data_IF_516055080803
#
_entry.id   IF_516055080803
#
_cell.length_a   1.000
_cell.length_b   1.000
_cell.length_c   1.000
_cell.angle_alpha   90.00
_cell.angle_beta   90.00
_cell.angle_gamma   90.00
#
_symmetry.space_group_name_H-M   'P 1'
#
loop_
_entity.id
_entity.type
_entity.pdbx_description
1 polymer ?
#
# COMPACT_ATOMS: atom_id res chain seq x y z
N UNK A 1 7.84 27.55 -7.56
CA UNK A 1 6.63 26.98 -8.45
C UNK A 1 6.14 26.38 -8.20
N UNK A 2 5.29 26.14 -7.57
CA UNK A 2 4.51 24.37 -6.95
C UNK A 2 4.11 23.96 -8.66
N UNK A 3 4.58 22.95 -8.50
CA UNK A 3 4.35 21.78 -10.06
C UNK A 3 2.85 21.50 -9.78
N UNK A 4 1.90 22.21 -10.55
CA UNK A 4 0.31 21.48 -10.40
C UNK A 4 0.22 20.17 -10.27
N UNK A 5 1.07 19.35 -10.62
CA UNK A 5 0.65 17.64 -10.68
C UNK A 5 1.17 17.24 -8.95
N UNK A 6 1.79 17.71 -8.13
CA UNK A 6 2.19 17.69 -6.96
C UNK A 6 0.75 18.07 -5.94
N UNK A 7 0.21 19.07 -6.19
CA UNK A 7 -0.37 19.72 -5.49
C UNK A 7 -1.79 18.84 -5.67
N UNK A 8 -2.13 18.41 -7.48
CA UNK A 8 -3.56 17.42 -7.53
C UNK A 8 -3.17 15.65 -6.87
N UNK A 9 -1.73 15.75 -6.80
CA UNK A 9 -1.65 14.19 -6.51
C UNK A 9 -1.98 14.48 -4.91
N UNK A 10 -1.46 15.20 -3.76
CA UNK A 10 -1.97 15.31 -2.98
C UNK A 10 -3.98 15.58 -1.96
N UNK A 11 -4.26 16.00 -3.19
CA UNK A 11 -6.00 16.10 -3.13
C UNK A 11 -6.48 14.85 -3.58
N UNK A 12 -6.08 14.12 -4.31
CA UNK A 12 -6.36 12.97 -4.59
C UNK A 12 -5.78 11.80 -3.49
N UNK A 13 -5.33 12.36 -2.78
CA UNK A 13 -4.38 11.08 -2.10
C UNK A 13 -5.65 11.36 -0.71
N UNK A 14 -6.28 12.49 -0.54
CA UNK A 14 -7.12 12.87 0.23
C UNK A 14 -8.28 12.32 0.47
N UNK A 15 -8.84 12.79 -1.13
CA UNK A 15 -10.24 11.88 -1.71
C UNK A 15 -10.24 10.71 -1.28
N UNK A 16 -9.07 9.77 -1.92
CA UNK A 16 -9.30 8.38 -1.49
C UNK A 16 -8.98 8.13 -0.04
N UNK A 17 -8.40 8.68 0.75
CA UNK A 17 -8.24 8.36 2.25
C UNK A 17 -9.76 8.69 2.63
N UNK A 18 -10.64 9.59 2.11
CA UNK A 18 -11.97 9.84 2.66
C UNK A 18 -12.76 8.18 2.12
N UNK A 19 -12.63 8.19 0.93
CA UNK A 19 -13.27 7.01 0.19
C UNK A 19 -13.41 6.04 1.08
N UNK A 20 -11.87 5.34 1.47
CA UNK A 20 -11.50 4.70 2.40
C UNK A 20 -12.19 4.81 3.75
N UNK A 21 -12.18 5.59 4.40
CA UNK A 21 -13.04 6.22 5.88
C UNK A 21 -14.29 5.44 5.53
N UNK A 22 -15.08 5.95 4.61
CA UNK A 22 -16.23 6.58 4.30
C UNK A 22 -16.83 4.56 3.74
N UNK A 23 -15.90 3.49 3.14
CA UNK A 23 -15.95 2.53 2.71
C UNK A 23 -16.38 1.84 3.75
N UNK A 24 -15.04 1.91 4.61
CA UNK A 24 -14.68 1.20 6.00
C UNK A 24 -16.51 0.94 7.17
N UNK A 25 -17.03 2.32 7.49
CA UNK A 25 -17.62 2.92 7.56
C UNK A 25 -18.74 2.18 7.25
N UNK A 26 -19.17 2.13 6.14
CA UNK A 26 -20.09 1.33 5.98
C UNK A 26 -19.95 -0.05 5.35
N UNK A 27 -18.77 -0.95 5.96
CA UNK A 27 -18.57 -2.48 6.03
C UNK A 27 -18.95 -2.64 7.13
N UNK A 28 -19.49 -1.90 8.35
CA UNK A 28 -20.15 -1.96 9.72
C UNK A 28 -21.37 -2.46 9.81
N UNK A 29 -21.89 -2.09 8.27
CA UNK A 29 -23.78 -2.35 8.34
C UNK A 29 -23.79 -2.89 7.82
N UNK A 30 -25.00 -4.56 7.78
CA UNK A 30 -25.04 -5.27 6.31
C UNK A 30 -25.46 -4.79 5.34
N UNK A 31 -26.56 -3.58 5.12
CA UNK A 31 -26.99 -2.92 3.96
C UNK A 31 -26.17 -2.16 3.20
N UNK A 32 -25.06 -1.62 4.04
CA UNK A 32 -24.63 -0.84 3.06
C UNK A 32 -22.84 -1.74 2.72
N UNK A 33 -23.07 -2.70 3.31
CA UNK A 33 -21.87 -3.35 3.54
C UNK A 33 -20.77 -3.57 1.48
N UNK A 34 -21.68 -4.40 0.60
CA UNK A 34 -21.48 -4.21 -0.24
C UNK A 34 -21.36 -2.66 -1.39
N UNK A 35 -21.48 -1.44 -1.20
CA UNK A 35 -21.76 -0.42 -1.24
C UNK A 35 -20.03 0.40 -0.44
N UNK A 36 -19.82 -0.44 0.35
CA UNK A 36 -18.64 0.23 1.17
C UNK A 36 -17.58 -0.27 0.55
N UNK A 37 -18.01 -1.67 0.16
CA UNK A 37 -16.52 -2.38 -0.57
C UNK A 37 -16.33 -1.77 -1.66
N UNK A 38 -17.56 -1.07 -2.69
CA UNK A 38 -17.08 -0.35 -3.58
C UNK A 38 -16.17 0.70 -3.64
N UNK A 39 -16.66 1.55 -2.38
CA UNK A 39 -15.83 3.03 -2.56
C UNK A 39 -14.65 2.87 -2.14
N UNK A 40 -14.38 1.92 -1.34
CA UNK A 40 -12.57 1.39 -0.80
C UNK A 40 -12.38 0.59 -2.10
N UNK A 41 -12.67 0.09 -2.74
CA UNK A 41 -12.06 0.18 -3.70
C UNK A 41 -11.66 1.05 -4.84
N UNK A 42 -12.90 1.92 -5.49
CA UNK A 42 -12.70 3.05 -5.93
C UNK A 42 -11.42 3.94 -5.39
N UNK A 43 -11.34 3.95 -4.18
CA UNK A 43 -10.28 4.73 -3.57
C UNK A 43 -8.99 4.34 -3.84
N UNK A 44 -8.80 3.05 -3.24
CA UNK A 44 -7.51 2.32 -4.04
C UNK A 44 -7.05 2.33 -5.37
N UNK A 45 -7.74 1.94 -6.57
CA UNK A 45 -7.69 2.37 -7.80
C UNK A 45 -7.45 3.91 -8.29
N UNK A 46 -8.08 5.21 -7.75
CA UNK A 46 -7.42 6.14 -7.47
C UNK A 46 -6.48 6.40 -7.33
N UNK A 47 -5.93 6.11 -5.93
CA UNK A 47 -4.85 6.29 -5.44
C UNK A 47 -3.67 5.87 -6.57
N UNK A 48 -3.62 4.63 -7.08
CA UNK A 48 -3.00 3.83 -7.52
C UNK A 48 -2.74 4.50 -8.87
N UNK A 49 -3.95 5.21 -9.89
CA UNK A 49 -3.63 5.74 -10.96
C UNK A 49 -3.19 7.21 -10.78
N UNK A 50 -3.36 7.55 -9.81
CA UNK A 50 -2.88 9.11 -9.51
C UNK A 50 -1.20 8.96 -8.75
N UNK A 51 -0.90 8.10 -7.86
CA UNK A 51 0.88 7.09 -8.28
C UNK A 51 1.52 7.08 -9.75
N UNK A 52 1.10 6.48 -10.06
CA UNK A 52 1.59 6.54 -11.41
C UNK A 52 1.54 7.50 -12.74
N UNK A 53 0.76 8.47 -12.82
CA UNK A 53 0.61 9.40 -13.16
C UNK A 53 1.29 10.57 -13.11
N UNK A 54 1.46 11.01 -11.64
CA UNK A 54 1.46 12.13 -11.19
C UNK A 54 3.01 12.45 -9.84
N UNK A 55 3.03 11.14 -9.79
CA UNK A 55 3.81 11.26 -8.68
C UNK A 55 5.31 11.45 -9.35
N UNK A 56 6.32 12.26 -8.85
CA UNK A 56 7.60 12.27 -9.43
C UNK A 56 8.66 12.21 -8.32
N UNK A 57 9.74 11.90 -8.42
CA UNK A 57 10.87 11.61 -7.52
C UNK A 57 11.72 12.85 -7.78
N UNK A 58 12.61 13.60 -7.60
CA UNK A 58 13.53 14.63 -7.50
C UNK A 58 13.05 15.59 -9.08
N UNK A 59 11.82 15.45 -9.59
CA UNK A 59 11.08 16.18 -10.37
C UNK A 59 10.98 14.90 -11.92
N UNK A 60 11.39 13.71 -11.63
CA UNK A 60 11.29 13.07 -12.78
C UNK A 60 9.94 12.28 -12.43
N UNK A 61 9.82 11.74 -13.82
CA UNK A 61 8.38 10.78 -13.09
C UNK A 61 9.09 9.38 -13.00
N UNK A 62 7.58 8.73 -12.49
CA UNK A 62 8.19 7.39 -12.09
C UNK A 62 8.58 6.28 -13.12
N UNK A 63 10.29 5.58 -13.33
CA UNK A 63 10.67 5.11 -14.30
C UNK A 63 9.94 3.87 -14.36
N UNK A 64 10.03 2.73 -14.92
CA UNK A 64 9.82 0.87 -15.69
C UNK A 64 8.33 0.72 -15.04
N UNK A 65 7.87 1.81 -15.57
CA UNK A 65 6.17 1.96 -15.48
C UNK A 65 6.19 0.36 -16.35
N UNK A 66 6.30 -0.28 -17.62
CA UNK A 66 6.06 -1.56 -17.84
C UNK A 66 6.37 -2.72 -17.07
N UNK A 67 7.69 -2.75 -16.12
CA UNK A 67 7.73 -3.45 -15.47
C UNK A 67 6.15 -2.98 -13.66
N UNK A 68 5.94 -2.05 -13.59
CA UNK A 68 4.91 -1.59 -12.64
C UNK A 68 3.97 -2.60 -13.27
N UNK A 69 3.14 -2.29 -14.30
CA UNK A 69 1.91 -2.32 -14.62
C UNK A 69 2.55 -4.32 -14.67
N UNK A 70 2.95 -4.84 -14.86
CA UNK A 70 3.36 -6.12 -15.00
C UNK A 70 3.38 -6.81 -13.59
N UNK A 71 3.72 -5.96 -12.93
CA UNK A 71 3.46 -6.60 -11.46
C UNK A 71 2.19 -6.82 -10.80
N UNK A 72 1.67 -5.66 -10.69
CA UNK A 72 0.22 -5.30 -10.35
C UNK A 72 -0.83 -5.99 -11.22
N UNK A 73 -0.55 -6.51 -12.86
CA UNK A 73 -1.25 -7.64 -13.42
C UNK A 73 -1.29 -9.07 -12.99
N UNK A 74 0.26 -9.19 -12.46
CA UNK A 74 0.41 -10.40 -12.49
C UNK A 74 -0.21 -10.90 -10.97
N UNK A 75 0.26 -10.33 -9.95
CA UNK A 75 -0.11 -10.03 -8.29
C UNK A 75 -1.81 -10.31 -8.58
N UNK A 76 -2.36 -8.96 -8.99
CA UNK A 76 -4.19 -9.37 -8.92
C UNK A 76 -4.59 -10.46 -9.66
N UNK A 77 -4.13 -10.67 -10.83
CA UNK A 77 -4.25 -11.98 -11.81
C UNK A 77 -4.37 -13.11 -10.53
N UNK A 78 -3.15 -13.52 -10.47
CA UNK A 78 -2.49 -14.58 -8.86
C UNK A 78 -3.61 -14.53 -7.83
N UNK A 79 -3.74 -12.98 -7.39
CA UNK A 79 -4.78 -12.75 -5.82
C UNK A 79 -6.21 -13.30 -5.91
N UNK A 80 -6.56 -12.70 -7.35
CA UNK A 80 -8.14 -12.87 -7.55
C UNK A 80 -8.38 -14.27 -8.15
N UNK A 81 -7.63 -15.23 -8.52
CA UNK A 81 -7.39 -16.12 -8.81
C UNK A 81 -7.67 -17.27 -7.87
N UNK A 82 -7.19 -17.02 -6.63
CA UNK A 82 -7.05 -17.44 -5.15
C UNK A 82 -8.12 -17.27 -4.50
N UNK A 83 -8.53 -16.12 -4.70
CA UNK A 83 -9.25 -15.14 -3.89
C UNK A 83 -11.52 -16.05 -4.18
N UNK A 84 -11.10 -16.26 -5.66
CA UNK A 84 -12.33 -16.78 -6.03
C UNK A 84 -12.54 -18.77 -6.03
N UNK A 85 -11.31 -18.75 -5.82
CA UNK A 85 -11.34 -20.79 -5.81
C UNK A 85 -11.50 -20.97 -4.65
N UNK A 86 -10.94 -20.45 -3.03
CA UNK A 86 -10.98 -20.71 -2.28
C UNK A 86 -12.36 -21.23 -1.29
N UNK A 87 -12.29 -22.05 -0.65
CA UNK A 87 -14.12 -22.32 -0.10
C UNK A 87 -14.42 -21.51 0.75
N UNK A 88 -15.55 -21.03 0.78
CA UNK A 88 -15.63 -20.41 2.22
C UNK A 88 -15.62 -20.92 3.46
N UNK A 89 -15.04 -21.99 3.81
CA UNK A 89 -14.69 -22.74 5.05
C UNK A 89 -13.47 -22.32 5.28
N UNK A 90 -12.65 -22.26 4.20
CA UNK A 90 -11.27 -21.63 4.35
C UNK A 90 -11.16 -20.19 4.08
N UNK A 91 -11.94 -19.31 4.45
CA UNK A 91 -12.11 -17.85 4.37
C UNK A 91 -10.97 -17.56 5.61
N UNK A 92 -10.73 -17.91 6.47
CA UNK A 92 -9.95 -17.52 7.70
C UNK A 92 -8.51 -17.93 7.01
N UNK A 93 -7.83 -18.97 6.33
CA UNK A 93 -6.60 -19.06 6.20
C UNK A 93 -6.13 -17.98 4.84
N UNK A 94 -7.46 -18.03 4.14
CA UNK A 94 -7.30 -16.83 2.93
C UNK A 94 -7.02 -15.14 3.37
N UNK A 95 -7.76 -14.77 4.40
CA UNK A 95 -7.09 -13.68 5.14
C UNK A 95 -6.08 -13.74 5.59
N UNK A 96 -5.64 -14.87 6.37
CA UNK A 96 -3.98 -14.72 7.21
C UNK A 96 -3.18 -14.94 5.78
N UNK A 97 -3.56 -15.45 5.01
CA UNK A 97 -2.34 -15.22 3.72
C UNK A 97 -2.22 -13.46 3.11
N UNK A 98 -3.19 -13.51 2.71
CA UNK A 98 -3.31 -11.76 2.43
C UNK A 98 -2.97 -10.76 3.41
N UNK A 99 -2.87 -11.10 4.61
CA UNK A 99 -2.83 -10.03 5.29
C UNK A 99 -1.47 -10.06 5.36
N UNK A 100 -0.56 -11.58 5.46
CA UNK A 100 0.97 -11.97 5.39
C UNK A 100 0.85 -10.83 4.45
N UNK A 101 0.90 -11.39 2.67
CA UNK A 101 1.61 -10.77 1.76
C UNK A 101 1.26 -9.09 2.01
N UNK A 102 0.40 -8.67 2.36
CA UNK A 102 0.67 -7.14 3.06
C UNK A 102 1.73 -6.70 3.79
N UNK A 103 2.00 -7.47 4.99
CA UNK A 103 3.30 -7.45 5.64
C UNK A 103 4.40 -7.64 5.30
N UNK A 104 4.66 -8.52 4.04
CA UNK A 104 5.74 -8.77 3.28
C UNK A 104 6.16 -7.42 2.14
N UNK A 105 5.10 -6.84 1.51
CA UNK A 105 5.30 -5.63 0.88
C UNK A 105 5.82 -4.53 1.72
N UNK A 106 5.30 -4.50 3.20
CA UNK A 106 5.88 -3.40 4.03
C UNK A 106 7.11 -3.35 3.55
N UNK A 107 7.50 -4.48 4.55
CA UNK A 107 9.04 -5.11 4.77
C UNK A 107 9.72 -4.66 3.42
N UNK A 108 9.83 -5.24 2.40
CA UNK A 108 10.13 -4.59 1.19
C UNK A 108 10.32 -3.37 0.61
N UNK A 109 9.43 -2.69 1.21
CA UNK A 109 9.33 -1.23 1.01
C UNK A 109 10.68 -0.83 1.76
N UNK A 110 10.00 -0.86 3.34
CA UNK A 110 11.41 -0.62 4.39
C UNK A 110 12.70 -0.81 4.25
N UNK A 111 12.78 -2.48 3.59
CA UNK A 111 14.14 -2.75 2.74
C UNK A 111 14.84 -2.21 1.94
N UNK A 112 13.81 -1.89 0.79
CA UNK A 112 14.39 -1.04 0.03
C UNK A 112 14.82 0.86 0.50
N UNK A 113 14.31 1.20 1.05
CA UNK A 113 14.30 2.81 1.31
C UNK A 113 15.14 2.79 2.62
N UNK A 114 15.74 2.17 3.28
CA UNK A 114 16.78 1.50 4.37
C UNK A 114 18.34 2.69 3.69
N UNK A 115 18.34 1.81 2.53
CA UNK A 115 19.69 2.97 2.01
C UNK A 115 19.54 3.99 1.37
N UNK A 116 18.63 4.31 1.00
CA UNK A 116 18.26 5.49 0.15
C UNK A 116 17.76 7.23 1.62
N UNK A 117 18.23 6.38 2.56
CA UNK A 117 18.13 7.59 4.14
C UNK A 117 19.50 8.36 3.56
N UNK A 118 18.86 10.25 3.33
CA UNK A 118 19.72 11.11 2.74
C UNK A 118 20.46 10.90 4.22
N UNK A 119 21.89 11.02 3.51
CA UNK A 119 23.06 11.45 4.23
C UNK A 119 23.23 13.17 5.12
N UNK A 120 22.21 13.87 4.56
CA UNK A 120 22.38 15.37 5.25
C UNK A 120 21.04 14.96 6.23
N UNK A 121 20.33 14.04 6.39
CA UNK A 121 19.09 14.08 7.13
C UNK A 121 20.00 13.23 8.30
N UNK A 122 20.78 12.48 8.44
CA UNK A 122 21.30 11.20 9.55
C UNK A 122 22.80 12.53 9.74
N UNK A 123 23.07 13.51 9.23
CA UNK A 123 24.44 14.78 9.81
C UNK A 123 23.15 15.66 10.59
N UNK A 124 22.21 16.23 10.27
CA UNK A 124 21.62 16.84 10.91
C UNK A 124 21.30 16.06 12.31
N UNK A 125 20.16 15.29 12.16
CA UNK A 125 19.12 14.59 13.41
C UNK A 125 20.07 12.90 14.05
N UNK A 126 20.77 12.98 13.54
CA UNK A 126 21.48 11.36 13.85
C UNK A 126 20.71 10.29 13.35
N UNK A 127 21.02 8.94 13.36
CA UNK A 127 20.45 7.72 13.46
C UNK A 127 19.53 7.63 14.03
N UNK A 128 18.62 8.51 14.97
CA UNK A 128 17.71 7.89 15.70
C UNK A 128 16.40 9.05 15.41
N UNK A 129 16.63 9.11 13.98
CA UNK A 129 15.31 10.08 13.66
C UNK A 129 13.82 9.24 13.16
N UNK A 130 13.28 10.39 13.11
CA UNK A 130 11.38 9.60 12.97
C UNK A 130 11.32 8.52 11.55
N UNK A 131 12.13 8.95 10.35
CA UNK A 131 12.25 8.61 9.36
C UNK A 131 12.75 7.22 9.33
N UNK A 132 14.20 7.22 9.91
CA UNK A 132 14.70 5.83 9.85
C UNK A 132 13.77 4.87 10.88
N UNK A 133 13.28 5.96 11.98
CA UNK A 133 12.85 4.75 12.79
C UNK A 133 11.38 3.75 12.25
N UNK A 134 10.55 5.48 11.23
CA UNK A 134 9.32 4.57 10.58
C UNK A 134 9.87 3.46 9.58
N UNK A 135 10.92 3.54 9.13
CA UNK A 135 10.97 2.44 8.18
C UNK A 135 11.84 1.31 8.85
N UNK A 136 12.27 1.06 10.25
CA UNK A 136 12.84 0.05 10.83
C UNK A 136 11.19 -0.55 11.44
N UNK A 137 10.37 0.51 12.22
CA UNK A 137 9.24 -0.67 12.70
C UNK A 137 8.40 -1.30 11.56
N UNK A 138 8.45 -0.40 10.17
CA UNK A 138 7.90 -1.25 8.87
C UNK A 138 8.68 -2.19 8.53
N UNK A 139 9.64 -2.42 8.73
CA UNK A 139 10.12 -3.56 8.42
C UNK A 139 10.33 -5.05 10.15
N UNK A 140 10.55 -4.63 10.71
CA UNK A 140 9.81 -5.33 12.35
C UNK A 140 8.32 -5.49 12.12
N UNK A 141 7.52 -4.65 12.05
CA UNK A 141 5.81 -5.10 11.70
C UNK A 141 5.58 -5.81 10.70
N UNK A 142 6.48 -5.25 9.64
CA UNK A 142 5.52 -5.95 8.12
C UNK A 142 6.30 -7.88 8.20
N UNK A 143 7.55 -8.00 8.59
CA UNK A 143 8.50 -9.47 8.79
C UNK A 143 7.64 -10.18 9.90
N UNK A 144 7.52 -9.49 10.81
CA UNK A 144 6.13 -10.61 12.11
C UNK A 144 5.11 -10.57 11.87
N UNK A 145 4.41 -9.73 10.57
CA UNK A 145 3.33 -9.98 9.86
C UNK A 145 3.39 -11.37 9.06
N UNK A 146 4.37 -11.27 8.29
CA UNK A 146 4.54 -11.95 7.21
C UNK A 146 4.62 -13.09 7.83
N UNK A 147 5.67 -13.77 8.89
CA UNK A 147 6.74 -14.86 9.40
C UNK A 147 4.88 -15.14 9.95
N UNK A 148 4.25 -14.84 10.81
CA UNK A 148 3.07 -15.19 11.77
C UNK A 148 1.69 -15.82 10.59
N UNK A 149 1.77 -15.14 9.49
CA UNK A 149 0.44 -15.14 8.80
C UNK A 149 0.64 -16.83 7.68
N UNK A 150 1.98 -16.89 7.74
CA UNK A 150 2.88 -17.80 7.40
C UNK A 150 2.61 -19.45 7.87
N UNK A 151 2.62 -19.26 8.79
CA UNK A 151 2.32 -20.38 10.43
C UNK A 151 1.02 -20.48 10.13
N UNK A 152 -0.04 -19.40 10.66
CA UNK A 152 -1.50 -19.44 10.87
C UNK A 152 -1.94 -19.72 9.62
#
# INVERSE_FOLDING_TARGET
MFPYGISILEIIYVVSSVLFILGLKMLSHPLTARRGNMLAAAGMCLAIIATILFHQKDGEAIGNIPWIIAAIVTGTIIGWVIAVKVKMTAMPQLVSLFNGMGGGAAALISMMEFPHVHSDLIAAQGMANGHVLAILLGLVIGTVSFAGSMIA
#
